data_IF_560501384690
#
_entry.id   IF_560501384690
#
_cell.length_a   1.000
_cell.length_b   1.000
_cell.length_c   1.000
_cell.angle_alpha   90.00
_cell.angle_beta   90.00
_cell.angle_gamma   90.00
#
_symmetry.space_group_name_H-M   'P 1'
#
loop_
_entity.id
_entity.type
_entity.pdbx_description
1 polymer ?
#
# COMPACT_ATOMS: atom_id res chain seq x y z
N UNK A 1 -23.77 26.23 -18.69
CA UNK A 1 -23.61 24.98 -18.20
C UNK A 1 -22.32 24.93 -17.46
N UNK A 2 -22.10 25.84 -15.76
CA UNK A 2 -21.43 26.14 -15.13
C UNK A 2 -22.06 25.81 -13.62
N UNK A 3 -21.61 25.34 -12.84
CA UNK A 3 -21.48 24.78 -11.46
C UNK A 3 -21.29 23.38 -11.43
N UNK A 4 -21.77 22.02 -11.77
CA UNK A 4 -21.64 21.28 -11.49
C UNK A 4 -19.98 20.51 -11.16
N UNK A 5 -19.26 21.51 -11.48
CA UNK A 5 -17.22 20.53 -11.09
C UNK A 5 -16.80 21.23 -10.26
N UNK A 6 -17.20 21.64 -9.17
CA UNK A 6 -15.97 22.26 -7.81
C UNK A 6 -16.38 21.96 -6.54
N UNK A 7 -17.87 20.86 -6.13
CA UNK A 7 -18.37 20.56 -4.93
C UNK A 7 -18.05 19.18 -4.55
N UNK A 8 -17.62 17.92 -5.55
CA UNK A 8 -17.28 16.26 -5.26
C UNK A 8 -16.11 15.81 -4.89
N UNK A 9 -14.87 17.15 -5.42
CA UNK A 9 -13.62 17.03 -5.13
C UNK A 9 -13.39 17.08 -3.82
N UNK A 10 -14.24 17.44 -2.43
CA UNK A 10 -13.85 17.39 -0.83
C UNK A 10 -14.53 16.36 -0.53
N UNK A 11 -13.69 15.75 0.32
CA UNK A 11 -14.75 14.78 1.04
C UNK A 11 -15.88 15.19 1.99
N UNK A 12 -16.86 14.72 2.42
CA UNK A 12 -18.03 15.14 3.21
C UNK A 12 -17.46 15.17 4.99
N UNK A 13 -17.52 16.22 4.96
CA UNK A 13 -16.97 16.23 6.97
C UNK A 13 -17.69 15.07 7.30
N UNK A 14 -16.64 14.69 8.40
CA UNK A 14 -16.95 13.50 9.37
C UNK A 14 -17.76 12.31 8.54
N UNK A 15 -17.66 11.95 7.44
CA UNK A 15 -18.02 10.66 6.90
C UNK A 15 -17.08 9.79 6.71
N UNK A 16 -17.27 8.48 6.52
CA UNK A 16 -16.16 7.29 5.64
C UNK A 16 -15.25 7.75 4.68
N UNK A 17 -15.90 8.42 3.74
CA UNK A 17 -14.86 9.12 2.88
C UNK A 17 -13.93 10.17 3.11
N UNK A 18 -13.97 10.92 4.15
CA UNK A 18 -12.95 12.06 4.62
C UNK A 18 -12.41 11.28 5.32
N UNK A 19 -12.46 10.05 6.03
CA UNK A 19 -11.69 8.99 7.01
C UNK A 19 -10.97 8.03 6.08
N UNK A 20 -11.23 7.65 5.21
CA UNK A 20 -10.25 6.95 3.84
C UNK A 20 -9.62 7.98 3.37
N UNK A 21 -9.73 9.30 2.49
CA UNK A 21 -9.14 10.06 1.86
C UNK A 21 -7.84 10.73 2.83
N UNK A 22 -8.06 10.80 4.18
CA UNK A 22 -7.35 11.30 5.38
C UNK A 22 -6.20 10.00 5.80
N UNK A 23 -6.77 8.69 5.28
CA UNK A 23 -5.91 7.74 5.87
C UNK A 23 -4.92 7.74 4.80
N UNK A 24 -4.89 7.65 3.11
CA UNK A 24 -4.43 7.56 2.45
C UNK A 24 -3.34 9.52 2.15
N UNK A 25 -3.80 9.93 2.77
CA UNK A 25 -2.90 11.23 2.99
C UNK A 25 -2.06 11.11 3.76
N UNK A 26 -1.86 10.81 4.81
CA UNK A 26 -1.15 10.05 6.07
C UNK A 26 -0.28 9.05 5.69
N UNK A 27 -0.76 8.06 4.98
CA UNK A 27 0.55 7.35 4.28
C UNK A 27 0.83 7.81 3.21
N UNK A 28 0.47 8.57 2.18
CA UNK A 28 1.11 9.03 1.29
C UNK A 28 2.33 10.13 2.08
N UNK A 29 2.63 10.09 3.12
CA UNK A 29 3.38 11.12 3.51
C UNK A 29 4.32 10.57 4.43
N UNK A 30 3.94 9.40 4.82
CA UNK A 30 5.18 8.51 5.85
C UNK A 30 6.50 7.74 5.08
N UNK A 31 7.52 8.00 5.25
CA UNK A 31 8.77 7.58 4.27
C UNK A 31 9.10 6.17 4.80
N UNK A 32 8.00 5.50 4.00
CA UNK A 32 7.87 4.39 3.16
C UNK A 32 9.43 3.46 2.56
N UNK A 33 9.93 3.83 2.13
CA UNK A 33 11.38 3.63 1.01
C UNK A 33 12.09 3.59 1.89
N UNK A 34 12.88 4.96 2.49
CA UNK A 34 14.15 5.18 3.31
C UNK A 34 13.72 3.82 4.36
N UNK A 35 12.73 3.46 5.17
CA UNK A 35 12.57 2.43 6.51
C UNK A 35 12.56 1.23 5.40
N UNK A 36 12.38 1.39 4.48
CA UNK A 36 12.31 -0.54 3.75
C UNK A 36 13.60 -0.48 3.04
N UNK A 37 14.92 0.37 2.68
CA UNK A 37 15.78 0.07 1.95
C UNK A 37 16.76 0.31 3.24
N UNK A 38 16.56 0.64 4.34
CA UNK A 38 17.41 0.63 5.68
C UNK A 38 17.33 -0.62 6.19
N UNK A 39 15.99 -0.96 6.21
CA UNK A 39 15.70 -2.87 6.59
C UNK A 39 15.84 -3.76 5.54
N UNK A 40 16.51 -3.06 4.27
CA UNK A 40 17.30 -4.23 3.25
C UNK A 40 18.72 -4.18 3.33
N UNK A 41 19.00 -2.88 3.73
CA UNK A 41 20.33 -2.88 4.21
C UNK A 41 21.43 -3.33 5.49
N UNK A 42 19.95 -3.60 6.38
CA UNK A 42 20.59 -4.41 7.45
C UNK A 42 19.75 -5.30 7.78
N UNK A 43 20.38 -6.87 7.03
CA UNK A 43 19.54 -7.63 6.71
C UNK A 43 19.52 -8.77 7.75
N UNK A 44 20.49 -8.89 8.84
CA UNK A 44 20.21 -9.82 9.62
C UNK A 44 19.86 -9.15 11.24
N UNK A 45 19.32 -7.63 11.23
CA UNK A 45 18.04 -7.49 12.44
C UNK A 45 17.64 -6.20 11.67
N UNK A 46 16.28 -6.37 10.97
CA UNK A 46 15.35 -5.45 10.08
C UNK A 46 14.64 -5.06 11.92
N UNK A 47 15.18 -3.57 11.75
CA UNK A 47 13.99 -3.00 12.66
C UNK A 47 12.70 -2.06 12.46
N UNK A 48 11.70 -2.29 13.05
CA UNK A 48 10.45 -1.46 12.63
C UNK A 48 9.58 -1.79 12.29
N UNK A 49 8.70 -1.32 11.33
CA UNK A 49 7.34 -1.73 11.13
C UNK A 49 7.44 -2.95 9.91
N UNK A 50 8.89 -2.78 9.11
CA UNK A 50 8.60 -3.13 7.99
C UNK A 50 10.01 -4.52 8.36
N UNK A 51 10.36 -4.87 9.38
CA UNK A 51 10.85 -5.70 9.63
C UNK A 51 10.28 -7.24 10.01
N UNK A 52 9.12 -7.95 10.40
CA UNK A 52 8.59 -8.78 9.46
C UNK A 52 8.04 -9.20 8.53
N UNK A 53 8.01 -7.96 7.77
CA UNK A 53 7.70 -8.55 5.81
C UNK A 53 9.17 -8.79 5.49
N UNK A 54 10.04 -7.97 5.76
CA UNK A 54 11.88 -8.57 5.24
C UNK A 54 12.23 -9.97 5.56
N UNK A 55 11.61 -10.57 6.83
CA UNK A 55 12.21 -11.20 7.26
C UNK A 55 11.45 -12.44 6.58
N UNK A 56 10.02 -12.20 6.21
CA UNK A 56 9.22 -13.30 5.13
C UNK A 56 9.48 -13.01 4.02
N UNK A 57 10.27 -11.95 3.52
CA UNK A 57 10.89 -11.95 2.04
C UNK A 57 12.09 -12.48 1.60
N UNK A 58 12.63 -12.51 2.75
CA UNK A 58 14.00 -13.39 2.86
C UNK A 58 13.98 -14.99 2.84
N UNK A 59 12.67 -15.48 3.95
CA UNK A 59 12.54 -16.78 3.93
C UNK A 59 11.84 -17.63 2.60
N UNK A 60 11.33 -16.37 2.07
CA UNK A 60 10.70 -16.65 0.94
C UNK A 60 11.89 -16.78 -0.29
N UNK A 61 12.97 -15.89 -0.24
CA UNK A 61 14.22 -16.49 -1.30
C UNK A 61 14.90 -17.71 -0.70
N UNK A 62 14.65 -17.92 0.56
CA UNK A 62 15.46 -19.30 0.80
C UNK A 62 14.83 -20.51 0.57
N UNK A 63 13.89 -20.39 0.50
CA UNK A 63 12.45 -21.34 -0.03
C UNK A 63 12.69 -22.11 -1.46
N UNK A 64 12.52 -20.91 -2.58
CA UNK A 64 13.17 -20.57 -3.45
C UNK A 64 14.45 -21.29 -3.87
N UNK A 65 15.27 -20.63 -3.13
CA UNK A 65 16.82 -21.13 -3.43
C UNK A 65 17.01 -23.04 -2.64
N UNK A 66 16.19 -23.37 -2.06
CA UNK A 66 15.98 -24.72 -1.71
C UNK A 66 15.62 -25.32 -2.63
N UNK A 67 14.61 -25.01 -3.32
CA UNK A 67 13.84 -25.36 -4.48
C UNK A 67 14.96 -25.89 -5.49
N UNK A 68 15.59 -24.22 -6.14
CA UNK A 68 16.67 -24.55 -7.28
C UNK A 68 17.49 -24.92 -6.67
N UNK A 69 17.89 -25.38 -5.62
CA UNK A 69 19.03 -26.63 -5.45
C UNK A 69 18.86 -28.30 -5.26
N UNK A 70 17.45 -27.95 -5.00
CA UNK A 70 16.67 -29.46 -5.03
C UNK A 70 16.56 -30.12 -6.78
N UNK A 71 16.16 -28.95 -7.41
CA UNK A 71 16.19 -29.29 -8.75
C UNK A 71 17.12 -29.69 -9.78
N UNK A 72 18.41 -28.97 -9.02
CA UNK A 72 19.53 -29.16 -9.93
C UNK A 72 20.17 -30.68 -9.23
N UNK A 73 19.32 -30.80 -8.10
CA UNK A 73 20.05 -32.29 -7.22
C UNK A 73 21.71 -32.09 -6.63
N UNK A 74 21.16 -30.69 -5.86
CA UNK A 74 21.99 -30.97 -4.56
C UNK A 74 21.57 -30.95 -3.45
N UNK A 75 20.62 -31.07 -3.32
CA UNK A 75 19.59 -31.24 -2.04
C UNK A 75 18.66 -32.41 -2.42
N UNK A 76 18.00 -32.96 -1.26
CA UNK A 76 17.46 -34.65 -1.43
C UNK A 76 16.09 -33.54 -1.67
N UNK A 77 14.94 -33.80 -2.54
CA UNK A 77 13.84 -33.24 -2.36
C UNK A 77 12.91 -33.32 -1.41
N UNK A 78 12.86 -34.15 -0.04
CA UNK A 78 11.94 -34.65 0.47
C UNK A 78 12.53 -34.65 2.15
N UNK A 79 13.83 -33.89 1.97
CA UNK A 79 14.36 -33.67 3.55
C UNK A 79 13.53 -32.75 4.50
N UNK A 80 12.49 -33.12 5.20
CA UNK A 80 12.07 -32.65 6.53
C UNK A 80 12.81 -32.21 7.16
N UNK A 81 14.04 -32.38 7.87
CA UNK A 81 15.09 -32.25 8.67
C UNK A 81 16.09 -31.10 8.25
N UNK A 82 16.10 -30.50 9.50
CA UNK A 82 16.57 -29.62 9.30
C UNK A 82 18.19 -29.75 8.63
N UNK A 83 18.97 -28.75 7.81
CA UNK A 83 19.78 -28.50 7.39
C UNK A 83 21.21 -28.93 8.03
N UNK A 84 22.23 -29.49 7.65
CA UNK A 84 23.59 -29.04 7.99
C UNK A 84 23.90 -27.89 8.42
N UNK A 85 24.73 -26.78 9.20
CA UNK A 85 24.27 -25.46 9.54
C UNK A 85 25.31 -24.76 8.82
N UNK A 86 26.51 -25.90 7.81
CA UNK A 86 26.89 -25.12 6.71
C UNK A 86 26.44 -24.69 5.17
N UNK A 87 25.19 -25.46 5.23
CA UNK A 87 24.21 -25.72 3.92
C UNK A 87 23.28 -24.35 4.44
N UNK A 88 22.87 -24.38 5.59
CA UNK A 88 21.74 -23.21 5.96
C UNK A 88 22.56 -21.80 5.85
N UNK A 89 23.39 -22.06 6.32
CA UNK A 89 24.46 -20.36 6.07
C UNK A 89 24.85 -20.32 4.56
N UNK A 90 24.76 -21.43 3.86
CA UNK A 90 24.71 -20.94 2.58
C UNK A 90 23.70 -20.10 2.08
N UNK A 91 22.48 -21.44 2.10
CA UNK A 91 21.00 -20.67 1.62
C UNK A 91 20.71 -19.15 1.91
N UNK A 92 21.05 -18.96 3.74
CA UNK A 92 21.13 -17.29 4.13
C UNK A 92 22.15 -16.54 2.96
N UNK A 93 22.87 -16.89 2.81
CA UNK A 93 24.01 -15.82 1.63
C UNK A 93 23.49 -15.81 0.55
N UNK A 94 23.17 -16.95 0.04
CA UNK A 94 22.43 -16.82 -1.29
C UNK A 94 20.87 -15.84 -1.08
N UNK A 95 20.09 -16.24 -0.35
CA UNK A 95 18.97 -15.26 -0.35
C UNK A 95 18.87 -13.66 -0.09
N UNK A 96 20.11 -13.85 0.71
CA UNK A 96 20.69 -12.07 1.07
C UNK A 96 20.99 -12.01 -0.10
N UNK A 97 21.87 -12.80 -0.83
CA UNK A 97 22.14 -12.12 -2.13
C UNK A 97 21.33 -11.53 -3.17
N UNK A 98 20.37 -12.34 -3.39
CA UNK A 98 19.07 -11.97 -4.02
C UNK A 98 18.06 -11.42 -3.85
N UNK A 99 18.02 -11.20 -2.27
CA UNK A 99 17.32 -10.08 -1.87
C UNK A 99 17.93 -8.49 -1.93
N UNK A 100 19.72 -8.65 -2.51
CA UNK A 100 20.70 -7.12 -2.30
C UNK A 100 20.38 -6.86 -3.93
N UNK A 101 19.78 -7.77 -4.94
CA UNK A 101 19.41 -7.47 -5.86
C UNK A 101 18.15 -6.38 -5.99
N UNK A 102 17.72 -6.33 -5.43
CA UNK A 102 16.51 -5.95 -5.26
C UNK A 102 16.49 -4.33 -5.25
N UNK A 103 17.39 -4.11 -4.07
CA UNK A 103 17.71 -2.56 -3.51
C UNK A 103 18.43 -2.09 -4.54
N UNK A 104 19.13 -2.00 -5.52
CA UNK A 104 19.43 -1.12 -6.88
C UNK A 104 18.45 -0.76 -7.62
N UNK A 105 17.35 -1.38 -7.98
CA UNK A 105 16.10 -1.32 -8.62
C UNK A 105 15.19 -0.12 -7.72
N UNK A 106 14.95 -0.63 -5.89
CA UNK A 106 14.22 0.12 -4.84
C UNK A 106 14.75 1.64 -5.08
N UNK A 107 16.64 2.08 -4.86
CA UNK A 107 16.94 3.24 -5.12
C UNK A 107 16.44 3.79 -5.99
N UNK A 108 16.76 3.21 -7.86
CA UNK A 108 16.60 3.83 -8.37
C UNK A 108 15.13 4.60 -8.95
N UNK A 109 14.08 3.36 -8.36
CA UNK A 109 12.44 4.02 -8.28
C UNK A 109 12.96 4.76 -7.60
N UNK A 110 13.32 4.85 -6.32
CA UNK A 110 12.82 6.01 -4.89
C UNK A 110 13.34 7.31 -5.29
N UNK A 111 14.82 7.51 -6.01
CA UNK A 111 15.43 8.51 -6.77
C UNK A 111 13.76 8.84 -8.42
N UNK A 112 13.79 7.81 -8.62
CA UNK A 112 13.29 8.72 -10.01
C UNK A 112 11.54 9.31 -9.32
N UNK A 113 11.24 8.76 -8.45
CA UNK A 113 10.20 9.09 -7.65
C UNK A 113 10.14 10.63 -7.56
N UNK A 114 11.45 11.51 -7.44
CA UNK A 114 11.28 12.60 -6.67
C UNK A 114 10.43 13.38 -7.84
N UNK A 115 9.90 13.27 -9.16
CA UNK A 115 9.35 14.32 -10.21
C UNK A 115 7.85 14.75 -9.79
N UNK A 116 7.63 14.60 -8.66
CA UNK A 116 6.22 15.30 -8.36
C UNK A 116 4.91 15.44 -8.45
N UNK A 117 4.78 14.31 -9.33
CA UNK A 117 3.39 13.88 -9.50
C UNK A 117 2.67 13.35 -8.42
N UNK A 118 1.65 13.76 -8.28
CA UNK A 118 1.02 13.60 -6.60
C UNK A 118 -0.35 12.50 -7.11
N UNK A 119 -0.69 11.60 -7.54
CA UNK A 119 -2.19 11.08 -7.22
C UNK A 119 -3.16 11.81 -6.71
N UNK A 120 -4.24 12.32 -6.68
CA UNK A 120 -4.76 12.85 -5.45
C UNK A 120 -5.37 11.76 -4.47
N UNK A 121 -5.48 11.56 -3.50
CA UNK A 121 -5.72 10.92 -2.76
C UNK A 121 -7.47 10.34 -2.70
N UNK A 122 -8.46 11.57 -2.61
CA UNK A 122 -9.54 10.72 -3.09
C UNK A 122 -9.90 10.29 -4.60
N UNK A 123 -9.19 10.47 -5.39
CA UNK A 123 -9.19 9.73 -6.58
C UNK A 123 -8.61 8.07 -6.50
N UNK A 124 -7.84 8.39 -5.64
CA UNK A 124 -7.35 6.92 -5.01
C UNK A 124 -8.51 6.31 -4.54
N UNK A 125 -9.00 6.80 -3.42
CA UNK A 125 -10.22 6.16 -2.60
C UNK A 125 -11.70 5.69 -3.45
N UNK A 126 -11.81 6.84 -4.18
CA UNK A 126 -12.91 6.76 -5.25
C UNK A 126 -12.91 5.26 -5.96
N UNK A 127 -11.28 5.13 -6.66
CA UNK A 127 -11.11 4.10 -7.72
C UNK A 127 -11.09 2.83 -6.93
N UNK A 128 -10.33 2.74 -5.86
CA UNK A 128 -10.43 1.70 -4.74
C UNK A 128 -11.71 0.82 -4.46
N UNK A 129 -12.50 2.06 -3.75
CA UNK A 129 -13.82 1.98 -3.40
C UNK A 129 -14.83 1.24 -4.66
N UNK A 130 -14.44 1.44 -6.15
CA UNK A 130 -15.34 1.10 -7.14
C UNK A 130 -14.84 -0.24 -7.27
N UNK A 131 -13.43 -0.75 -7.04
CA UNK A 131 -12.93 -1.99 -7.42
C UNK A 131 -13.51 -2.92 -6.36
N UNK A 132 -13.93 -2.57 -5.19
CA UNK A 132 -13.92 -3.27 -4.24
C UNK A 132 -15.56 -3.81 -4.39
N UNK A 133 -16.49 -2.40 -4.47
CA UNK A 133 -17.70 -2.43 -4.26
C UNK A 133 -18.68 -3.04 -5.85
N UNK A 134 -17.61 -3.57 -7.07
CA UNK A 134 -17.65 -3.89 -7.94
C UNK A 134 -18.53 -2.94 -8.89
N UNK A 135 -19.20 -1.99 -8.32
CA UNK A 135 -20.03 -0.81 -9.53
C UNK A 135 -19.96 0.58 -9.15
N UNK A 136 -19.83 1.65 -9.81
CA UNK A 136 -19.69 3.17 -9.42
C UNK A 136 -21.19 3.27 -8.53
N UNK A 137 -22.05 2.54 -8.34
CA UNK A 137 -23.42 3.21 -7.32
C UNK A 137 -23.00 1.92 -5.94
N UNK A 138 -22.98 1.12 -5.91
CA UNK A 138 -22.28 0.01 -4.80
C UNK A 138 -20.81 0.72 -4.18
N UNK A 139 -20.24 1.79 -4.49
CA UNK A 139 -18.99 2.00 -4.24
C UNK A 139 -19.66 3.56 -3.54
N UNK A 140 -20.18 4.10 -4.19
CA UNK A 140 -21.26 5.61 -3.73
C UNK A 140 -21.86 5.36 -2.41
N UNK A 141 -22.54 4.15 -2.52
CA UNK A 141 -23.29 4.09 -0.92
C UNK A 141 -21.96 3.77 0.26
N UNK A 142 -21.19 2.85 -0.86
CA UNK A 142 -20.10 2.55 0.91
C UNK A 142 -19.80 3.74 1.17
N UNK A 143 -18.96 4.71 0.67
CA UNK A 143 -18.48 5.73 1.06
C UNK A 143 -19.19 6.95 1.72
N UNK A 144 -20.90 6.52 1.27
CA UNK A 144 -21.64 7.61 1.72
C UNK A 144 -22.56 7.04 3.32
N UNK A 145 -22.16 5.42 3.59
CA UNK A 145 -22.77 4.60 4.57
C UNK A 145 -23.23 5.71 6.12
N UNK A 146 -22.10 6.36 6.13
CA UNK A 146 -21.99 7.28 7.51
C UNK A 146 -21.95 8.85 7.07
N UNK A 147 -22.42 9.45 5.89
CA UNK A 147 -22.40 11.01 5.65
C UNK A 147 -24.03 11.12 6.49
N UNK A 148 -23.96 12.41 7.11
CA UNK A 148 -24.97 12.99 7.36
C UNK A 148 -26.18 13.10 6.87
N UNK A 149 -27.53 13.08 6.93
CA UNK A 149 -28.70 13.21 5.98
C UNK A 149 -28.90 14.34 5.15
N UNK A 150 -28.17 15.66 5.61
CA UNK A 150 -27.93 16.49 4.44
C UNK A 150 -26.95 16.84 3.89
N UNK A 151 -26.12 15.73 3.90
CA UNK A 151 -24.52 16.18 3.21
C UNK A 151 -24.48 16.03 1.60
N UNK A 152 -23.77 16.53 0.64
CA UNK A 152 -23.50 16.40 -0.53
C UNK A 152 -23.59 14.95 -0.96
N UNK A 153 -24.14 14.19 -1.37
CA UNK A 153 -23.87 12.66 -1.44
C UNK A 153 -23.03 12.44 -3.04
N UNK A 154 -22.06 11.28 -2.28
CA UNK A 154 -21.26 10.89 -3.59
C UNK A 154 -22.23 10.25 -4.31
N UNK A 155 -22.06 10.38 -5.78
CA UNK A 155 -23.18 9.74 -6.75
C UNK A 155 -22.02 8.67 -8.09
N UNK A 156 -22.76 8.21 -8.28
CA UNK A 156 -22.40 7.12 -8.81
C UNK A 156 -21.49 7.64 -10.54
N UNK A 157 -21.89 8.78 -10.91
CA UNK A 157 -20.92 9.94 -11.91
C UNK A 157 -19.83 10.68 -11.14
N UNK A 158 -19.56 10.55 -10.05
CA UNK A 158 -18.72 10.87 -9.19
C UNK A 158 -17.55 9.92 -9.30
N UNK A 159 -17.81 8.79 -9.08
CA UNK A 159 -17.17 7.74 -9.04
C UNK A 159 -16.56 7.19 -10.45
N UNK A 160 -17.98 7.23 -11.20
CA UNK A 160 -17.22 6.93 -12.53
C UNK A 160 -15.85 7.63 -13.62
N UNK A 161 -16.37 8.96 -12.65
CA UNK A 161 -15.31 10.35 -13.10
C UNK A 161 -14.04 10.04 -12.73
N UNK A 162 -14.11 9.69 -11.31
CA UNK A 162 -12.65 9.41 -10.50
C UNK A 162 -11.90 8.32 -10.84
N UNK A 163 -12.85 7.34 -11.46
CA UNK A 163 -12.23 6.36 -12.03
C UNK A 163 -11.17 6.28 -13.25
N UNK A 164 -11.68 7.11 -14.38
CA UNK A 164 -11.46 7.71 -15.49
C UNK A 164 -9.94 9.13 -15.01
N UNK A 165 -10.31 9.78 -14.34
CA UNK A 165 -9.51 10.47 -13.93
C UNK A 165 -8.43 9.94 -13.29
N UNK A 166 -8.47 9.08 -12.75
CA UNK A 166 -7.32 8.55 -11.82
C UNK A 166 -6.30 7.33 -13.16
N UNK A 167 -7.13 6.81 -13.99
CA UNK A 167 -6.46 5.95 -14.89
C UNK A 167 -5.54 6.82 -15.74
N UNK A 168 -6.29 8.02 -16.29
CA UNK A 168 -5.17 9.00 -16.80
C UNK A 168 -3.99 9.40 -16.16
N UNK A 169 -4.25 9.63 -14.69
CA UNK A 169 -3.24 10.64 -13.86
C UNK A 169 -2.01 9.57 -13.63
N UNK A 170 -2.24 7.59 -13.01
CA UNK A 170 -1.78 6.95 -13.65
C UNK A 170 -0.64 7.21 -14.71
N UNK A 171 -1.25 7.11 -15.78
CA UNK A 171 -0.54 6.59 -17.18
C UNK A 171 0.28 7.83 -17.40
N UNK A 172 -0.06 9.42 -17.20
CA UNK A 172 0.99 10.44 -17.18
C UNK A 172 1.78 9.72 -16.36
N UNK A 173 1.42 9.52 -15.38
CA UNK A 173 2.63 9.04 -14.38
C UNK A 173 3.62 8.34 -14.70
N UNK A 174 3.21 6.97 -15.65
CA UNK A 174 3.85 6.04 -16.02
C UNK A 174 5.05 6.60 -17.22
N UNK A 175 4.07 7.40 -18.21
CA UNK A 175 4.68 7.69 -19.64
C UNK A 175 6.32 8.52 -18.87
N UNK A 176 6.32 9.44 -18.19
CA UNK A 176 7.19 10.35 -17.35
C UNK A 176 8.37 9.43 -17.09
N UNK A 177 8.24 8.30 -16.43
CA UNK A 177 9.40 7.41 -16.32
C UNK A 177 9.65 6.14 -17.11
N UNK A 178 9.24 5.89 -18.33
CA UNK A 178 9.08 5.17 -19.53
C UNK A 178 9.12 3.41 -18.85
N UNK A 179 8.07 3.53 -17.87
CA UNK A 179 7.78 2.60 -17.26
C UNK A 179 6.21 1.52 -17.94
N UNK A 180 6.52 0.15 -18.10
CA UNK A 180 5.45 -0.82 -18.96
C UNK A 180 4.30 -0.60 -18.19
N UNK A 181 3.13 -0.12 -19.62
CA UNK A 181 1.96 1.05 -18.52
C UNK A 181 0.70 0.10 -17.81
N UNK A 182 0.42 -1.43 -18.81
CA UNK A 182 -0.10 -1.82 -18.20
C UNK A 182 -0.19 -3.43 -16.95
N UNK A 183 0.96 -3.24 -16.47
CA UNK A 183 1.53 -4.29 -15.72
C UNK A 183 1.34 -3.60 -14.06
N UNK A 184 2.03 -2.38 -14.40
CA UNK A 184 2.37 -1.27 -12.87
C UNK A 184 0.98 -0.55 -12.55
N UNK A 185 -0.07 -0.32 -13.74
CA UNK A 185 -1.17 0.52 -13.66
C UNK A 185 -2.26 -0.77 -12.79
N UNK A 186 -2.30 -2.10 -13.03
CA UNK A 186 -2.88 -3.19 -12.45
C UNK A 186 -2.38 -3.16 -10.69
N UNK A 187 -1.13 -3.43 -10.69
CA UNK A 187 -0.71 -3.37 -9.56
C UNK A 187 -0.82 -2.40 -8.65
N UNK A 188 -0.75 -1.05 -9.20
CA UNK A 188 -1.41 0.73 -8.35
C UNK A 188 -2.82 0.21 -8.08
N UNK A 189 -3.56 -0.41 -8.91
CA UNK A 189 -4.80 -0.77 -8.36
C UNK A 189 -5.06 -1.45 -7.78
N UNK A 190 -4.06 -2.72 -7.41
CA UNK A 190 -4.68 -3.45 -6.40
C UNK A 190 -3.89 -2.69 -5.01
N UNK A 191 -2.98 -2.08 -4.85
CA UNK A 191 -2.27 -1.28 -4.02
C UNK A 191 -3.15 -0.73 -2.99
N UNK A 192 -4.12 -0.06 -4.07
CA UNK A 192 -4.87 0.88 -3.34
C UNK A 192 -6.04 0.13 -2.98
N UNK A 193 -6.73 -0.87 -3.70
CA UNK A 193 -7.76 -1.45 -2.79
C UNK A 193 -7.13 -2.23 -1.82
N UNK A 194 -6.33 -2.98 -1.22
CA UNK A 194 -5.76 -3.28 -0.16
C UNK A 194 -5.30 -2.37 1.08
N UNK A 195 -5.16 -1.59 0.60
CA UNK A 195 -5.11 -0.36 1.77
C UNK A 195 -6.24 0.35 1.69
N UNK A 196 -7.27 0.20 1.38
CA UNK A 196 -8.42 0.68 1.65
C UNK A 196 -9.42 -0.69 2.46
N UNK A 197 -8.98 -1.49 1.95
CA UNK A 197 -9.41 -2.64 2.80
C UNK A 197 -8.75 -2.56 4.20
N UNK A 198 -7.39 -2.71 4.46
CA UNK A 198 -7.08 -2.58 5.22
C UNK A 198 -7.37 -1.02 6.59
N UNK A 199 -7.68 -0.34 5.85
CA UNK A 199 -8.36 1.42 6.65
C UNK A 199 -9.76 0.47 6.98
N UNK A 200 -10.19 0.04 6.13
CA UNK A 200 -11.56 -0.35 7.00
C UNK A 200 -11.37 -1.32 7.92
N UNK A 201 -10.93 -2.05 8.24
CA UNK A 201 -10.59 -3.00 9.25
C UNK A 201 -10.05 -1.86 10.28
N UNK A 202 -8.91 -1.22 9.73
CA UNK A 202 -8.38 -0.11 11.15
C UNK A 202 -9.30 0.51 11.69
N UNK A 203 -10.57 1.01 10.90
CA UNK A 203 -11.80 1.89 11.25
C UNK A 203 -12.46 0.80 12.08
N UNK A 204 -13.08 -0.37 11.80
CA UNK A 204 -14.24 -1.23 12.27
C UNK A 204 -13.25 -1.54 13.77
N UNK A 205 -11.75 -1.74 14.00
CA UNK A 205 -11.12 -1.95 15.15
C UNK A 205 -11.35 -0.35 15.99
N UNK A 206 -11.26 0.63 15.53
CA UNK A 206 -11.40 1.70 16.47
C UNK A 206 -12.94 2.31 16.91
N UNK A 207 -13.80 1.63 16.34
CA UNK A 207 -15.03 1.72 17.11
C UNK A 207 -14.87 0.86 18.01
N UNK A 208 -13.86 -0.16 18.25
CA UNK A 208 -14.38 -1.02 19.71
C UNK A 208 -13.48 -0.28 20.79
N UNK A 209 -12.90 0.46 20.70
CA UNK A 209 -12.22 1.18 21.75
C UNK A 209 -12.96 2.57 22.02
N UNK A 210 -13.01 2.71 23.45
CA UNK A 210 -13.44 3.69 23.43
C UNK A 210 -12.84 5.17 23.22
N UNK A 211 -11.66 5.72 23.45
CA UNK A 211 -10.80 6.47 23.02
C UNK A 211 -11.40 7.03 21.29
N UNK A 212 -11.87 6.13 20.40
CA UNK A 212 -11.98 6.54 19.25
C UNK A 212 -13.63 5.85 18.49
N UNK A 213 -14.17 5.65 19.62
CA UNK A 213 -15.83 5.41 19.61
C UNK A 213 -16.75 6.47 18.81
N UNK A 214 -16.58 7.84 19.16
CA UNK A 214 -16.64 8.99 19.32
C UNK A 214 -16.31 9.58 17.67
N UNK A 215 -15.48 9.64 17.83
CA UNK A 215 -14.61 10.17 16.53
C UNK A 215 -15.09 9.47 15.14
N UNK A 216 -14.71 10.65 14.41
CA UNK A 216 -15.43 10.19 12.39
C UNK A 216 -14.31 10.81 11.86
N UNK A 217 -14.30 10.77 10.60
CA UNK A 217 -13.71 11.24 9.48
C UNK A 217 -12.23 11.78 9.69
N UNK A 218 -11.41 12.97 9.70
CA UNK A 218 -10.64 13.53 9.74
C UNK A 218 -9.75 13.32 11.05
N UNK A 219 -10.57 13.89 12.17
CA UNK A 219 -10.72 13.49 12.94
C UNK A 219 -9.68 12.07 13.92
N UNK A 220 -10.79 11.25 13.33
CA UNK A 220 -11.00 9.60 13.94
C UNK A 220 -9.56 9.67 13.19
N UNK A 221 -8.92 9.40 11.92
CA UNK A 221 -7.44 9.35 10.97
C UNK A 221 -6.49 9.99 12.06
N UNK A 222 -6.78 10.90 12.50
CA UNK A 222 -5.41 11.94 13.23
C UNK A 222 -5.44 11.44 14.37
N UNK A 223 -6.40 11.21 15.41
CA UNK A 223 -6.19 10.43 16.57
C UNK A 223 -6.32 8.83 16.71
N UNK A 224 -5.91 8.28 15.90
CA UNK A 224 -5.43 7.11 15.42
C UNK A 224 -3.95 7.48 15.29
N UNK A 225 -3.81 7.69 14.73
CA UNK A 225 -1.96 8.92 14.06
C UNK A 225 -1.10 8.91 15.39
N UNK A 226 -2.01 9.87 16.22
CA UNK A 226 -1.37 10.26 17.29
C UNK A 226 -0.77 9.23 18.69
N UNK A 227 -2.08 8.19 18.40
CA UNK A 227 -1.49 7.48 19.54
C UNK A 227 -0.70 5.79 18.94
N UNK A 228 -1.21 5.68 18.31
CA UNK A 228 -0.49 4.51 17.20
C UNK A 228 -0.49 4.57 15.63
N UNK A 229 0.67 4.99 15.08
CA UNK A 229 0.84 5.34 13.70
C UNK A 229 0.10 5.29 13.04
N UNK A 230 -0.99 5.21 12.21
CA UNK A 230 -2.31 5.01 11.16
C UNK A 230 -1.76 4.30 10.49
N UNK A 231 -0.58 4.29 10.04
CA UNK A 231 0.15 3.59 8.86
C UNK A 231 0.97 2.30 9.31
N UNK A 232 1.02 1.95 10.82
CA UNK A 232 1.63 0.82 10.88
C UNK A 232 -0.04 -0.24 11.53
N UNK A 233 -0.80 0.57 11.83
CA UNK A 233 -1.58 -0.34 12.23
C UNK A 233 -2.34 -0.60 10.76
N UNK A 234 -2.35 0.29 9.52
CA UNK A 234 -2.89 -0.28 8.77
C UNK A 234 -1.67 -1.38 7.49
N UNK A 235 -0.47 -1.17 7.83
CA UNK A 235 0.50 -2.03 7.34
C UNK A 235 -0.05 -3.52 8.22
N UNK A 236 -0.04 -3.58 9.39
CA UNK A 236 -0.47 -4.67 10.45
C UNK A 236 -1.77 -5.28 9.58
N UNK A 237 -2.56 -4.63 9.34
CA UNK A 237 -3.98 -4.97 8.84
C UNK A 237 -3.79 -5.75 7.11
N UNK A 238 -2.91 -5.14 6.40
CA UNK A 238 -2.70 -5.75 4.61
C UNK A 238 -1.49 -6.46 5.03
N UNK A 239 -0.86 -6.86 5.62
CA UNK A 239 0.30 -7.79 6.00
C UNK A 239 -0.76 -9.61 6.46
N UNK A 240 -1.93 -8.80 6.95
CA UNK A 240 -2.92 -10.38 7.62
C UNK A 240 -3.93 -10.22 6.24
N UNK A 241 -4.05 -9.86 5.83
CA UNK A 241 -5.04 -9.38 4.61
C UNK A 241 -4.19 -10.60 3.88
N UNK A 242 -2.86 -10.27 3.07
CA UNK A 242 -2.10 -11.13 2.52
C UNK A 242 -1.87 -11.94 2.48
N UNK A 243 -1.65 -12.14 4.03
CA UNK A 243 -1.02 -13.73 5.04
C UNK A 243 -2.64 -14.58 4.64
N UNK A 244 -3.91 -14.11 4.36
CA UNK A 244 -4.82 -14.72 4.80
C UNK A 244 -5.22 -15.16 3.13
N UNK A 245 -4.88 -14.79 2.03
CA UNK A 245 -5.42 -14.40 1.22
C UNK A 245 -3.58 -15.67 0.34
N UNK A 246 -3.10 -16.01 0.78
CA UNK A 246 -1.73 -16.93 0.16
C UNK A 246 -0.80 -16.09 -0.47
N UNK A 247 -1.05 -15.03 -0.49
CA UNK A 247 0.14 -13.46 -0.35
C UNK A 247 1.08 -12.57 -0.27
N UNK A 248 1.74 -13.39 1.12
CA UNK A 248 2.65 -12.52 2.10
C UNK A 248 3.21 -11.85 1.30
N UNK A 249 3.66 -11.60 0.13
CA UNK A 249 4.72 -10.63 0.10
C UNK A 249 4.15 -9.11 -0.71
N UNK A 250 2.75 -9.30 -1.46
CA UNK A 250 2.14 -8.43 -2.07
C UNK A 250 1.91 -6.82 -1.43
N UNK A 251 2.04 -7.21 0.14
CA UNK A 251 2.10 -5.72 1.03
C UNK A 251 3.60 -5.09 0.89
N UNK A 252 4.45 -5.79 0.88
CA UNK A 252 5.98 -5.25 0.15
C UNK A 252 5.99 -4.67 -0.98
N UNK A 253 6.08 -4.89 -2.00
CA UNK A 253 5.47 -4.80 -3.31
C UNK A 253 4.58 -3.40 -3.14
N UNK A 254 3.64 -3.78 -2.31
CA UNK A 254 2.43 -2.30 -2.58
C UNK A 254 2.84 -1.53 -2.18
N UNK A 255 3.96 -1.22 -1.23
CA UNK A 255 4.43 -0.12 -0.67
C UNK A 255 4.98 0.32 -1.35
N UNK A 256 5.79 -0.31 -2.23
CA UNK A 256 7.24 0.02 -3.08
C UNK A 256 6.35 0.42 -3.92
N UNK A 257 5.16 0.33 -4.89
CA UNK A 257 4.18 1.35 -5.84
C UNK A 257 3.44 2.18 -5.38
N UNK A 258 3.26 2.18 -3.95
CA UNK A 258 2.19 3.19 -3.47
C UNK A 258 3.82 4.41 -3.38
N UNK A 259 4.36 4.21 -2.75
CA UNK A 259 5.99 5.53 -2.67
C UNK A 259 6.02 6.20 -4.19
N UNK A 260 6.25 4.99 -5.03
CA UNK A 260 6.15 5.97 -6.67
C UNK A 260 5.58 6.26 -6.94
N UNK A 261 3.91 5.62 -6.86
CA UNK A 261 2.38 6.64 -7.36
C UNK A 261 2.42 7.67 -6.66
N UNK A 262 3.27 7.95 -5.22
CA UNK A 262 2.72 9.35 -4.12
C UNK A 262 4.04 9.62 -3.74
N UNK A 263 4.65 10.46 -4.97
CA UNK A 263 5.98 10.89 -4.29
C UNK A 263 5.67 12.16 -3.27
N UNK A 264 6.75 12.17 -2.56
CA UNK A 264 6.47 12.97 -1.37
C UNK A 264 7.22 14.89 -1.66
N UNK A 265 6.60 15.58 -1.36
CA UNK A 265 6.95 17.46 -1.37
C UNK A 265 8.20 17.81 -1.05
N UNK A 266 8.85 16.84 0.01
CA UNK A 266 10.32 17.17 0.57
C UNK A 266 11.09 16.93 -0.50
N UNK A 267 11.00 15.48 -1.22
CA UNK A 267 11.96 15.14 -2.57
C UNK A 267 11.51 15.77 -3.46
N UNK A 268 10.70 16.49 -3.59
CA UNK A 268 10.63 17.54 -5.26
C UNK A 268 11.38 18.69 -4.70
N UNK A 269 12.10 19.42 -3.60
CA UNK A 269 12.55 20.48 -3.00
C UNK A 269 14.23 20.09 -2.72
N UNK A 270 14.76 18.40 -3.06
CA UNK A 270 16.09 18.33 -2.83
C UNK A 270 16.47 17.97 -3.92
N UNK A 271 16.05 17.74 -4.79
CA UNK A 271 16.66 17.31 -6.65
C UNK A 271 16.14 18.34 -7.25
#
# INVERSE_FOLDING_TARGET
MAQYEISASRPTPNSDFEFYTAGFEILAEKPYMPELLAALASPGRPSGPFAHAIAKLRENKRREIIADMADAGLLAADQSVAFPAAIDALIDELADGRLASIKPLLEHAFAASAAGYRLSPFLRVLSAAENIAGSPTAAAHLLGRNSAAFAKVLTRHHIARARTRYAQAVRAWLSVYHLPVSDILMAIVDVDRLWFLALQKVREDAKQHPNFRRLRGLALARAIDEQRPLWSQTLDAATALDASAGRPLKTVLSVVLLDMACPRLDRLQAA
#
